data_IF_309505560349
#
_entry.id   IF_309505560349
#
_cell.length_a   1.000
_cell.length_b   1.000
_cell.length_c   1.000
_cell.angle_alpha   90.00
_cell.angle_beta   90.00
_cell.angle_gamma   90.00
#
_symmetry.space_group_name_H-M   'P 1'
#
loop_
_entity.id
_entity.type
_entity.pdbx_description
1 polymer ?
#
# COMPACT_ATOMS: atom_id res chain seq x y z
N UNK A 1 13.18 -8.97 6.95
CA UNK A 1 13.51 -9.03 5.57
C UNK A 1 14.75 -9.41 5.45
N UNK A 2 15.68 -9.91 4.87
CA UNK A 2 16.98 -10.41 4.89
C UNK A 2 17.33 -10.77 3.83
N UNK A 3 17.99 -10.38 2.49
CA UNK A 3 18.73 -10.48 1.44
C UNK A 3 20.20 -10.26 0.68
N UNK A 4 20.91 -11.01 0.39
CA UNK A 4 21.98 -10.24 -0.62
C UNK A 4 21.62 -10.36 -2.04
N UNK A 5 22.21 -9.12 -2.48
CA UNK A 5 21.62 -8.48 -3.92
C UNK A 5 23.24 -8.31 -4.11
N UNK A 6 23.58 -8.36 -6.13
CA UNK A 6 24.45 -7.73 -6.52
C UNK A 6 24.74 -6.52 -6.47
N UNK A 7 25.93 -5.74 -6.76
CA UNK A 7 25.53 -4.42 -6.75
C UNK A 7 25.57 -4.08 -8.19
N UNK A 8 25.58 -4.68 -8.97
CA UNK A 8 25.31 -4.31 -10.66
C UNK A 8 23.85 -4.49 -10.68
N UNK A 9 22.87 -5.40 -10.02
CA UNK A 9 21.61 -5.50 -10.41
C UNK A 9 21.09 -4.78 -9.90
N UNK A 10 21.36 -4.35 -8.36
CA UNK A 10 20.61 -2.82 -7.93
C UNK A 10 21.06 -1.68 -8.60
N UNK A 11 21.98 -1.50 -9.27
CA UNK A 11 22.60 -0.21 -10.52
C UNK A 11 21.83 -0.27 -10.99
N UNK A 12 21.36 -1.34 -11.76
CA UNK A 12 20.64 -1.59 -12.85
C UNK A 12 18.89 -1.19 -12.40
N UNK A 13 18.19 -1.84 -11.21
CA UNK A 13 17.08 -1.38 -10.96
C UNK A 13 17.08 -0.41 -10.67
N UNK A 14 17.71 0.61 -10.34
CA UNK A 14 18.21 2.50 -10.12
C UNK A 14 18.13 2.58 -11.35
N UNK A 15 18.58 2.63 -12.78
CA UNK A 15 18.56 3.09 -13.87
C UNK A 15 17.08 3.14 -14.46
N UNK A 16 16.39 1.86 -14.26
CA UNK A 16 14.77 1.35 -14.47
C UNK A 16 14.23 2.58 -13.87
N UNK A 17 14.20 2.83 -12.57
CA UNK A 17 13.32 3.45 -11.58
C UNK A 17 13.28 5.13 -12.15
N UNK A 18 14.85 5.42 -12.33
CA UNK A 18 15.25 6.57 -12.84
C UNK A 18 14.01 6.92 -14.21
N UNK A 19 14.15 6.20 -15.01
CA UNK A 19 13.55 6.07 -16.58
C UNK A 19 12.51 6.56 -16.20
N UNK A 20 11.78 6.01 -15.53
CA UNK A 20 10.14 6.59 -14.93
C UNK A 20 9.70 8.06 -14.85
N UNK A 21 10.40 8.65 -14.97
CA UNK A 21 10.37 10.26 -14.71
C UNK A 21 8.88 10.67 -13.80
N UNK A 22 9.03 9.90 -12.45
CA UNK A 22 8.14 10.68 -11.38
C UNK A 22 7.84 11.66 -11.13
N UNK A 23 6.89 12.41 -11.51
CA UNK A 23 6.95 14.31 -11.11
C UNK A 23 7.45 14.15 -9.51
N UNK A 24 8.16 14.66 -8.54
CA UNK A 24 8.49 15.35 -7.48
C UNK A 24 7.67 15.35 -6.58
N UNK A 25 6.42 15.81 -7.06
CA UNK A 25 4.92 16.09 -5.62
C UNK A 25 4.76 14.53 -5.74
N UNK A 26 4.42 13.53 -7.16
CA UNK A 26 3.98 12.32 -6.83
C UNK A 26 5.16 11.52 -6.17
N UNK A 27 6.14 11.59 -5.83
CA UNK A 27 7.57 10.76 -5.30
C UNK A 27 7.32 10.90 -3.65
N UNK A 28 6.93 12.03 -2.94
CA UNK A 28 6.37 12.35 -1.61
C UNK A 28 4.81 11.50 -1.14
N UNK A 29 4.49 10.83 -2.20
CA UNK A 29 3.05 10.54 -2.17
C UNK A 29 3.14 8.78 -2.19
N UNK A 30 4.33 8.21 -2.77
CA UNK A 30 4.38 7.04 -3.44
C UNK A 30 5.41 5.92 -2.86
N UNK A 31 4.59 5.51 -2.51
CA UNK A 31 4.90 4.16 -1.47
C UNK A 31 5.55 2.83 -2.61
N UNK A 32 6.91 2.67 -2.45
CA UNK A 32 7.04 1.56 -2.96
C UNK A 32 7.38 0.07 -1.80
N UNK A 33 6.95 -0.93 -2.45
CA UNK A 33 7.17 -2.31 -1.73
C UNK A 33 8.37 -2.98 -2.36
N UNK A 34 9.14 -3.42 -1.51
CA UNK A 34 10.10 -4.37 -1.63
C UNK A 34 9.83 -5.53 -1.23
N UNK A 35 9.74 -7.12 -2.02
CA UNK A 35 9.39 -8.30 -1.53
C UNK A 35 10.45 -9.25 -2.03
N UNK A 36 10.89 -9.69 -0.75
CA UNK A 36 11.98 -10.69 -1.03
C UNK A 36 11.15 -12.46 -1.05
N UNK A 37 10.94 -12.79 -2.24
CA UNK A 37 10.44 -14.09 -2.33
C UNK A 37 11.41 -15.00 -4.11
N UNK A 38 10.85 -16.60 -3.82
CA UNK A 38 11.71 -17.02 -4.88
C UNK A 38 12.90 -16.66 -5.51
N UNK A 39 13.99 -16.32 -4.41
CA UNK A 39 15.23 -15.88 -4.84
C UNK A 39 15.51 -14.78 -5.39
N UNK A 40 14.40 -13.63 -5.39
CA UNK A 40 14.65 -12.45 -5.91
C UNK A 40 14.03 -11.37 -4.96
N UNK A 41 14.46 -9.94 -5.85
CA UNK A 41 14.32 -8.81 -4.81
C UNK A 41 12.94 -8.51 -5.82
N UNK A 42 12.03 -8.34 -5.42
CA UNK A 42 10.58 -7.60 -6.05
C UNK A 42 10.43 -6.25 -5.52
N UNK A 43 10.51 -5.16 -6.64
CA UNK A 43 10.89 -3.94 -6.48
C UNK A 43 9.27 -3.82 -7.12
N UNK A 44 8.69 -3.29 -6.05
CA UNK A 44 6.99 -3.04 -6.58
C UNK A 44 6.75 -1.15 -6.44
N UNK A 45 5.88 -1.03 -7.47
CA UNK A 45 5.87 0.87 -7.30
C UNK A 45 3.73 0.48 -8.02
N UNK A 46 3.08 1.66 -7.87
CA UNK A 46 2.17 1.41 -8.57
C UNK A 46 1.47 1.68 -9.69
N UNK A 47 1.28 0.19 -10.58
CA UNK A 47 1.92 0.15 -12.29
C UNK A 47 2.64 -0.28 -12.72
N UNK A 48 3.73 -0.56 -11.51
CA UNK A 48 5.30 -1.11 -11.95
C UNK A 48 6.66 -2.07 -11.68
N UNK A 49 6.93 -3.03 -11.49
CA UNK A 49 7.94 -4.10 -11.39
C UNK A 49 8.68 -4.06 -11.58
N UNK A 50 9.95 -4.42 -10.57
CA UNK A 50 10.96 -4.72 -11.66
C UNK A 50 11.07 -6.04 -9.95
N UNK A 51 12.27 -7.25 -10.98
CA UNK A 51 12.44 -8.16 -9.96
C UNK A 51 14.20 -7.77 -10.30
N UNK A 52 14.89 -8.13 -9.14
CA UNK A 52 16.17 -8.36 -9.26
C UNK A 52 16.76 -9.11 -8.36
N UNK A 53 17.96 -10.16 -9.19
CA UNK A 53 18.43 -11.76 -8.83
C UNK A 53 18.77 -11.69 -7.17
N UNK A 54 18.24 -12.24 -6.33
CA UNK A 54 18.90 -12.41 -4.76
C UNK A 54 18.86 -13.32 -3.96
N UNK A 55 20.32 -13.50 -3.20
CA UNK A 55 20.07 -14.59 -2.29
C UNK A 55 19.43 -14.04 -1.16
N UNK A 56 18.12 -14.92 -1.09
CA UNK A 56 17.29 -15.04 0.32
C UNK A 56 17.74 -15.29 1.35
N UNK A 57 17.96 -14.79 2.89
CA UNK A 57 18.68 -15.11 3.87
C UNK A 57 17.26 -15.10 4.76
N UNK A 58 16.38 -14.29 4.53
CA UNK A 58 14.80 -14.13 5.52
C UNK A 58 14.00 -13.64 4.33
N UNK A 59 13.07 -14.01 4.14
CA UNK A 59 12.33 -13.88 2.95
C UNK A 59 10.86 -12.89 3.76
N UNK A 60 10.26 -12.22 3.11
CA UNK A 60 9.18 -10.77 3.65
C UNK A 60 9.02 -9.69 2.55
N UNK A 61 7.97 -8.91 3.31
CA UNK A 61 7.59 -7.31 2.06
C UNK A 61 7.86 -6.80 3.07
N UNK A 62 8.62 -5.28 2.64
CA UNK A 62 8.66 -4.04 3.61
C UNK A 62 7.92 -3.32 2.22
N UNK A 63 7.01 -2.40 2.93
CA UNK A 63 6.50 -1.05 2.40
C UNK A 63 7.58 0.35 2.75
N UNK A 64 7.92 0.79 1.68
CA UNK A 64 8.76 2.30 2.34
C UNK A 64 8.24 3.67 1.36
N UNK A 65 8.51 5.00 1.57
CA UNK A 65 8.38 5.60 1.07
C UNK A 65 8.96 5.97 -0.52
N UNK A 66 8.96 5.98 -1.48
CA UNK A 66 9.85 6.00 -2.56
C UNK A 66 10.90 6.60 -2.80
N UNK A 67 11.11 8.02 -2.06
CA UNK A 67 12.05 9.27 -1.63
C UNK A 67 12.97 8.29 -0.77
N UNK A 68 12.41 7.44 0.14
CA UNK A 68 13.55 7.10 1.18
C UNK A 68 14.40 5.96 0.47
N UNK A 69 13.64 4.97 -0.85
CA UNK A 69 13.87 3.96 -1.33
C UNK A 69 15.42 4.51 -2.60
N UNK A 70 15.00 5.78 -3.18
CA UNK A 70 15.69 6.50 -4.03
C UNK A 70 16.98 7.25 -3.34
N UNK A 71 16.97 7.56 -2.23
CA UNK A 71 18.14 7.93 -1.40
C UNK A 71 18.64 7.23 -1.35
N UNK A 72 18.45 5.36 -0.99
CA UNK A 72 19.50 4.42 -0.60
C UNK A 72 20.13 3.73 -1.67
N UNK A 73 19.62 4.02 -2.65
CA UNK A 73 19.70 3.34 -4.28
C UNK A 73 20.94 4.95 -4.76
N UNK A 74 20.70 6.19 -4.30
CA UNK A 74 21.99 7.03 -4.57
C UNK A 74 23.40 6.78 -3.92
N UNK A 75 23.11 6.12 -2.20
CA UNK A 75 24.50 5.38 -2.08
C UNK A 75 24.63 4.24 -2.48
N UNK A 76 24.23 3.28 -3.15
CA UNK A 76 24.78 2.15 -3.73
C UNK A 76 26.29 2.52 -4.53
N UNK A 77 26.41 3.45 -4.96
CA UNK A 77 27.46 3.47 -5.68
C UNK A 77 28.62 3.64 -4.60
N UNK A 78 28.55 4.51 -3.70
CA UNK A 78 29.64 4.49 -3.06
C UNK A 78 30.10 3.06 -1.99
N UNK A 79 29.52 2.29 -1.96
CA UNK A 79 29.39 0.82 -1.38
C UNK A 79 30.79 -0.11 -2.03
N UNK A 80 31.66 -0.12 -1.35
CA UNK A 80 33.11 -0.81 -2.42
C UNK A 80 32.69 -2.18 -2.47
N UNK A 81 31.71 -2.92 -1.80
CA UNK A 81 31.19 -4.69 -1.87
C UNK A 81 30.98 -4.31 -3.25
N UNK A 82 30.75 -5.84 -4.16
CA UNK A 82 30.33 -6.97 -5.11
C UNK A 82 28.80 -7.00 -4.56
N UNK A 83 28.45 -7.59 -3.62
CA UNK A 83 27.39 -8.21 -3.01
C UNK A 83 27.02 -6.88 -1.81
N UNK A 84 26.00 -6.80 -2.13
CA UNK A 84 24.72 -5.63 -1.02
C UNK A 84 23.95 -6.46 -0.11
N UNK A 85 24.37 -6.91 1.48
CA UNK A 85 23.24 -7.13 2.04
C UNK A 85 22.04 -5.69 2.55
N UNK A 86 21.06 -6.35 2.12
CA UNK A 86 19.58 -5.56 2.53
C UNK A 86 19.18 -6.17 3.93
N UNK A 87 19.09 -5.53 4.49
CA UNK A 87 17.85 -5.86 6.13
C UNK A 87 16.80 -4.90 5.78
N UNK A 88 15.81 -5.34 6.48
CA UNK A 88 14.59 -4.50 6.13
C UNK A 88 13.78 -4.96 7.45
N UNK A 89 13.23 -4.22 8.51
CA UNK A 89 12.30 -4.15 9.65
C UNK A 89 11.72 -3.42 10.04
N UNK A 90 10.64 -3.59 10.97
CA UNK A 90 9.45 -2.31 10.82
C UNK A 90 10.26 -0.90 11.18
N UNK A 91 10.18 -0.40 10.83
CA UNK A 91 10.39 1.43 10.71
C UNK A 91 12.15 1.68 10.76
N UNK A 92 12.72 0.33 9.97
CA UNK A 92 14.00 0.39 9.71
C UNK A 92 14.50 -0.25 8.32
N UNK A 93 15.41 0.10 7.95
CA UNK A 93 16.03 -0.70 6.65
C UNK A 93 17.60 -0.01 6.36
N UNK A 94 18.20 -1.43 6.56
CA UNK A 94 19.72 -1.24 6.23
C UNK A 94 20.22 -1.84 5.04
N UNK A 95 20.84 -1.05 4.30
CA UNK A 95 21.57 -1.13 2.81
C UNK A 95 23.41 -1.16 2.71
N UNK A 96 23.72 -2.51 3.29
CA UNK A 96 24.86 -2.70 4.01
C UNK A 96 25.13 -1.46 5.79
N UNK A 97 26.15 -0.93 5.48
CA UNK A 97 26.56 0.29 6.48
C UNK A 97 25.40 1.49 6.64
N UNK A 98 24.83 1.18 5.64
CA UNK A 98 23.78 2.66 5.69
C UNK A 98 22.26 2.40 5.74
N UNK A 99 22.32 2.36 7.09
CA UNK A 99 20.46 2.65 7.86
C UNK A 99 20.19 3.81 7.64
N UNK A 100 18.57 3.89 7.80
CA UNK A 100 17.28 4.93 7.69
C UNK A 100 16.08 3.97 8.60
N UNK A 101 16.01 4.95 9.35
CA UNK A 101 15.24 4.80 10.35
C UNK A 101 13.81 5.60 10.27
N UNK A 102 12.71 5.09 9.55
CA UNK A 102 11.57 6.10 9.70
C UNK A 102 10.08 5.19 9.76
N UNK A 103 9.13 6.18 10.42
CA UNK A 103 8.00 5.31 11.01
C UNK A 103 7.07 4.68 9.89
N UNK A 104 7.45 5.18 8.75
CA UNK A 104 6.38 5.56 6.88
C UNK A 104 7.13 3.81 6.78
N UNK A 105 8.29 3.09 7.14
CA UNK A 105 8.60 2.22 6.81
C UNK A 105 7.52 0.75 7.55
N UNK A 106 6.96 0.60 6.61
CA UNK A 106 6.07 -1.40 7.57
C UNK A 106 6.85 -2.50 6.87
N UNK A 107 6.89 -3.31 7.81
CA UNK A 107 7.18 -4.35 7.82
C UNK A 107 5.55 -5.72 7.28
N UNK A 108 5.50 -5.98 6.15
CA UNK A 108 4.28 -7.13 5.67
C UNK A 108 4.95 -8.15 5.96
N UNK A 109 4.03 -9.13 6.81
CA UNK A 109 4.83 -10.64 6.72
C UNK A 109 4.65 -11.14 5.58
N UNK A 110 5.11 -12.31 5.12
CA UNK A 110 5.00 -12.75 4.17
C UNK A 110 3.76 -13.91 4.32
N UNK A 111 2.43 -13.19 3.76
CA UNK A 111 0.94 -13.91 3.72
C UNK A 111 0.77 -12.74 3.61
N UNK A 112 0.35 -11.42 3.77
CA UNK A 112 -0.24 -10.57 2.69
C UNK A 112 0.12 -10.19 1.89
N UNK A 113 -1.30 -10.89 0.88
CA UNK A 113 -1.52 -11.03 -0.55
C UNK A 113 -1.31 -9.38 -0.85
N UNK A 114 -0.24 -8.46 -1.66
CA UNK A 114 0.07 -7.40 -2.16
C UNK A 114 -1.16 -7.03 -2.83
N UNK A 115 -2.65 -6.64 -2.34
CA UNK A 115 -3.36 -6.08 -3.17
C UNK A 115 -3.23 -4.86 -3.76
N UNK A 116 -2.85 -5.46 -5.28
CA UNK A 116 -2.69 -4.08 -6.17
C UNK A 116 -3.59 -3.69 -6.68
N UNK A 117 -4.05 -1.84 -5.67
CA UNK A 117 -4.86 -1.18 -6.34
C UNK A 117 -4.81 -0.19 -8.19
N UNK A 118 -5.60 -0.74 -8.66
CA UNK A 118 -5.47 0.09 -9.98
C UNK A 118 -5.10 1.71 -9.82
N UNK A 119 -4.73 2.37 -10.78
CA UNK A 119 -4.50 3.95 -10.65
C UNK A 119 -5.93 4.43 -10.83
N UNK A 120 -6.83 3.46 -11.35
CA UNK A 120 -7.77 4.11 -11.97
C UNK A 120 -9.59 3.70 -11.07
N UNK A 121 -9.25 2.69 -10.42
CA UNK A 121 -9.97 2.58 -9.20
C UNK A 121 -10.84 3.46 -8.79
N UNK A 122 -12.19 2.72 -9.06
CA UNK A 122 -13.41 3.42 -8.34
C UNK A 122 -13.81 3.57 -6.82
N UNK A 123 -14.05 4.30 -6.14
CA UNK A 123 -14.69 4.29 -4.99
C UNK A 123 -14.97 2.93 -4.39
N UNK A 124 -16.21 2.15 -5.29
CA UNK A 124 -16.78 0.89 -5.60
C UNK A 124 -15.71 0.19 -5.33
N UNK A 125 -14.60 -0.01 -6.40
CA UNK A 125 -14.08 -0.68 -6.08
C UNK A 125 -13.25 -1.12 -4.93
N UNK A 126 -12.46 -0.45 -4.02
CA UNK A 126 -12.35 0.04 -2.87
C UNK A 126 -12.77 -0.72 -1.98
N UNK A 127 -14.29 -0.18 -2.49
CA UNK A 127 -15.00 -0.41 -1.23
C UNK A 127 -15.08 -1.98 -1.21
N UNK A 128 -15.55 -2.35 -2.35
CA UNK A 128 -15.48 -4.37 -2.86
C UNK A 128 -14.35 -5.23 -2.30
N UNK A 129 -13.07 -4.63 -2.64
CA UNK A 129 -11.77 -4.91 -1.72
C UNK A 129 -11.71 -5.24 -0.46
N UNK A 130 -11.70 -3.99 0.56
CA UNK A 130 -11.73 -3.89 2.02
C UNK A 130 -13.05 -4.75 2.29
N UNK A 131 -14.20 -4.70 2.14
CA UNK A 131 -15.36 -5.65 2.77
C UNK A 131 -15.71 -6.99 1.86
N UNK A 132 -14.71 -7.25 1.32
CA UNK A 132 -14.92 -8.63 0.67
C UNK A 132 -13.27 -9.50 1.01
N UNK A 133 -12.06 -8.43 1.30
CA UNK A 133 -10.96 -8.95 1.71
C UNK A 133 -10.62 -8.42 3.05
N UNK A 134 -10.18 -9.34 4.14
CA UNK A 134 -9.93 -8.69 5.44
C UNK A 134 -8.43 -8.59 5.27
N UNK A 135 -7.73 -9.25 4.76
CA UNK A 135 -6.06 -8.09 4.46
C UNK A 135 -6.23 -7.06 4.12
N UNK A 136 -6.73 -6.74 3.80
CA UNK A 136 -6.77 -5.14 2.19
C UNK A 136 -6.96 -4.13 3.96
N UNK A 137 -7.05 -4.24 5.10
CA UNK A 137 -7.23 -3.01 5.93
C UNK A 137 -5.71 -2.88 6.59
N UNK A 138 -4.43 -3.23 6.58
CA UNK A 138 -3.47 -3.34 7.31
C UNK A 138 -2.17 -2.25 5.99
N UNK A 139 -2.88 -2.34 4.97
CA UNK A 139 -2.56 -1.34 4.65
C UNK A 139 -2.67 0.33 4.45
N UNK A 140 -2.30 1.00 4.73
CA UNK A 140 -2.08 2.23 5.08
C UNK A 140 -2.76 3.25 4.45
N UNK A 141 -2.22 2.82 2.75
CA UNK A 141 -2.68 3.38 1.95
C UNK A 141 -4.11 3.49 1.53
N UNK A 142 -4.89 2.00 2.17
CA UNK A 142 -5.66 2.05 1.50
C UNK A 142 -6.84 2.35 2.74
N UNK A 143 -6.57 2.65 4.15
CA UNK A 143 -7.34 2.79 4.82
C UNK A 143 -7.35 4.53 4.64
N UNK A 144 -6.42 5.14 4.17
CA UNK A 144 -6.49 6.72 4.29
C UNK A 144 -7.76 7.01 2.76
N UNK A 145 -7.62 5.76 1.71
CA UNK A 145 -8.83 5.97 0.10
C UNK A 145 -10.37 5.73 0.74
N UNK A 146 -10.21 4.95 2.00
CA UNK A 146 -11.65 4.01 2.62
C UNK A 146 -11.54 5.22 3.55
N UNK A 147 -11.19 5.89 4.44
CA UNK A 147 -11.74 7.09 4.82
C UNK A 147 -12.57 8.42 3.95
N UNK A 148 -12.08 8.67 3.38
CA UNK A 148 -11.96 9.61 2.18
C UNK A 148 -13.40 9.38 1.23
N UNK A 149 -13.39 8.18 1.10
CA UNK A 149 -14.74 7.64 0.36
C UNK A 149 -15.80 7.47 1.44
N UNK A 150 -15.91 6.86 2.54
CA UNK A 150 -16.59 7.08 3.51
C UNK A 150 -17.15 7.92 4.31
N UNK A 151 -16.43 9.09 3.79
CA UNK A 151 -16.85 10.38 4.72
C UNK A 151 -17.27 10.86 3.34
N UNK A 152 -17.14 11.25 1.68
CA UNK A 152 -17.93 11.85 0.73
C UNK A 152 -19.45 11.21 0.58
N UNK A 153 -19.11 9.66 0.86
CA UNK A 153 -20.62 9.09 1.15
C UNK A 153 -21.77 9.12 2.07
N UNK A 154 -20.96 9.52 3.38
CA UNK A 154 -21.64 10.06 4.66
C UNK A 154 -22.40 11.06 4.12
N UNK A 155 -21.84 12.35 3.66
CA UNK A 155 -22.43 13.61 3.14
C UNK A 155 -23.31 13.24 2.03
N UNK A 156 -23.24 12.43 1.12
CA UNK A 156 -24.32 11.58 0.01
C UNK A 156 -25.18 11.22 0.53
N UNK A 157 -25.25 10.19 1.69
CA UNK A 157 -26.09 9.26 1.81
C UNK A 157 -27.51 10.77 2.43
N UNK A 158 -26.64 11.30 3.90
CA UNK A 158 -27.85 12.45 4.38
C UNK A 158 -28.29 13.44 3.60
N UNK A 159 -27.49 14.05 2.34
CA UNK A 159 -28.20 14.72 0.94
C UNK A 159 -29.35 13.68 0.27
N UNK A 160 -28.88 12.64 0.49
CA UNK A 160 -30.11 11.75 0.03
C UNK A 160 -31.45 11.45 0.36
N UNK A 161 -30.96 10.98 1.77
CA UNK A 161 -32.37 10.98 2.88
C UNK A 161 -32.94 12.36 3.07
N UNK A 162 -32.11 12.96 3.10
CA UNK A 162 -32.92 14.67 3.25
C UNK A 162 -34.23 14.71 2.19
N UNK A 163 -33.77 14.74 0.82
CA UNK A 163 -34.62 14.48 -0.51
C UNK A 163 -35.73 13.75 -0.12
N UNK A 164 -35.30 11.98 0.30
CA UNK A 164 -36.52 11.25 0.21
C UNK A 164 -37.19 10.81 1.90
N UNK A 165 -36.93 12.02 2.62
CA UNK A 165 -37.59 12.23 4.38
C UNK A 165 -38.70 11.85 4.06
N UNK A 166 -39.28 12.89 2.71
CA UNK A 166 -41.13 12.20 2.98
C UNK A 166 -41.56 10.30 3.07
N UNK A 167 -40.39 9.52 2.33
CA UNK A 167 -41.00 8.21 2.27
C UNK A 167 -40.03 7.58 3.55
N UNK A 168 -39.85 8.31 4.77
CA UNK A 168 -39.59 7.73 5.87
C UNK A 168 -37.61 6.65 5.67
N UNK A 169 -37.27 7.26 4.60
CA UNK A 169 -36.03 6.79 4.01
C UNK A 169 -34.51 7.42 5.09
N UNK A 170 -34.15 6.30 6.04
CA UNK A 170 -32.84 6.85 6.48
C UNK A 170 -31.46 6.47 5.85
N UNK A 171 -30.35 7.57 6.43
CA UNK A 171 -28.99 6.84 5.36
C UNK A 171 -28.66 5.62 6.00
N UNK A 172 -28.99 4.87 6.69
CA UNK A 172 -29.02 3.52 7.11
C UNK A 172 -29.31 2.71 6.06
N UNK A 173 -30.92 3.23 5.78
CA UNK A 173 -31.50 2.34 4.18
C UNK A 173 -30.89 1.97 3.14
N UNK A 174 -30.03 3.64 3.36
CA UNK A 174 -29.48 4.35 2.00
C UNK A 174 -28.39 3.20 1.55
N UNK A 175 -27.12 3.00 3.01
CA UNK A 175 -25.89 2.17 2.88
C UNK A 175 -26.39 1.31 2.90
N UNK A 176 -27.41 0.02 3.91
CA UNK A 176 -27.72 -1.15 3.34
C UNK A 176 -28.00 -1.88 1.67
N UNK A 177 -28.75 -0.24 1.06
CA UNK A 177 -28.76 -0.52 -0.34
C UNK A 177 -27.50 -0.84 -1.36
N UNK A 178 -26.77 0.35 -0.76
CA UNK A 178 -25.40 0.40 -1.28
C UNK A 178 -24.53 -0.28 -1.12
N UNK A 179 -24.51 -1.48 0.11
CA UNK A 179 -23.85 -2.80 0.54
C UNK A 179 -24.51 -3.88 -0.31
N UNK A 180 -25.91 -4.32 -0.84
CA UNK A 180 -26.18 -5.10 -0.98
C UNK A 180 -25.71 -4.99 -2.85
N UNK A 181 -26.25 -3.75 -3.53
CA UNK A 181 -25.82 -3.46 -4.58
C UNK A 181 -24.20 -3.95 -4.82
N UNK A 182 -23.15 -3.76 -4.04
CA UNK A 182 -22.15 -4.03 -3.99
C UNK A 182 -21.37 -5.58 -4.03
N UNK A 183 -22.37 -6.04 -3.15
CA UNK A 183 -22.42 -7.89 -2.53
C UNK A 183 -21.40 -7.85 -1.26
N UNK A 184 -20.92 -6.71 -0.83
CA UNK A 184 -20.16 -6.65 0.51
C UNK A 184 -20.70 -7.93 1.44
N UNK A 185 -19.38 -8.91 1.56
CA UNK A 185 -19.58 -9.86 2.78
C UNK A 185 -19.75 -9.16 4.20
N UNK A 186 -19.25 -8.11 4.40
CA UNK A 186 -19.18 -7.69 5.86
C UNK A 186 -20.10 -6.26 5.92
N UNK A 187 -21.14 -6.10 5.12
CA UNK A 187 -22.15 -5.47 5.94
C UNK A 187 -22.11 -4.81 7.07
N UNK A 188 -22.36 -5.30 8.11
CA UNK A 188 -22.23 -4.58 9.30
C UNK A 188 -20.74 -4.03 9.44
N UNK A 189 -20.13 -4.33 9.60
CA UNK A 189 -18.75 -3.58 9.51
C UNK A 189 -18.09 -2.08 8.63
N UNK A 190 -18.91 -2.50 7.80
CA UNK A 190 -19.30 -1.35 6.91
C UNK A 190 -20.41 -0.35 7.27
N UNK A 191 -21.58 -0.20 7.64
CA UNK A 191 -22.67 0.39 8.21
C UNK A 191 -21.83 0.52 9.34
N UNK A 192 -20.90 0.27 10.66
CA UNK A 192 -20.19 0.65 11.43
C UNK A 192 -18.99 1.70 11.31
N UNK A 193 -18.43 1.17 10.44
CA UNK A 193 -17.24 2.38 9.81
C UNK A 193 -18.13 3.60 9.03
N UNK A 194 -18.92 3.72 8.54
CA UNK A 194 -19.71 4.55 7.72
C UNK A 194 -20.29 5.64 9.05
N UNK A 195 -20.82 5.43 10.04
CA UNK A 195 -21.60 5.89 11.09
C UNK A 195 -21.06 6.30 12.29
N UNK A 196 -19.83 5.44 12.99
CA UNK A 196 -19.43 5.27 13.93
C UNK A 196 -17.83 5.64 14.23
N UNK A 197 -17.20 6.09 12.58
CA UNK A 197 -15.55 6.24 12.39
C UNK A 197 -14.75 5.44 13.67
N UNK A 198 -15.58 4.46 13.37
CA UNK A 198 -14.60 3.40 14.36
C UNK A 198 -13.98 2.46 13.47
N UNK A 199 -12.45 3.20 13.32
CA UNK A 199 -11.33 2.34 12.26
C UNK A 199 -10.52 1.66 13.56
N UNK A 200 -10.80 1.72 15.10
CA UNK A 200 -10.19 1.06 15.86
C UNK A 200 -11.03 -1.19 16.29
N UNK A 201 -10.30 -1.57 16.47
CA UNK A 201 -10.81 -3.18 16.38
C UNK A 201 -10.60 -3.03 17.69
#
# INVERSE_FOLDING_TARGET
MELIVEKKELLEAKRKLLALNIPKNKKLVTNVVLKAENNQLLIALPGYAISVRSKIIKSGAITLPLFIWEGLLLRVKSIPNSEIIIVAENGMIILDKFTVKNQHIKFTFSGDTLLDIPLNARPRDILSLVFNNYNAYENAGIVRLLKDILSKMRIHLQRASSILREYKVTPEDLAHLIANKLELKEIDRFLKMLFEDSFEN
#
